data_IF_817049643964
#
_entry.id   IF_817049643964
#
_cell.length_a   1.000
_cell.length_b   1.000
_cell.length_c   1.000
_cell.angle_alpha   90.00
_cell.angle_beta   90.00
_cell.angle_gamma   90.00
#
_symmetry.space_group_name_H-M   'P 1'
#
loop_
_entity.id
_entity.type
_entity.pdbx_description
1 polymer ?
#
# COMPACT_ATOMS: atom_id res chain seq x y z
N UNK A 1 -26.32 2.24 8.23
CA UNK A 1 -26.14 2.18 6.56
C UNK A 1 -24.80 1.37 6.67
N UNK A 2 -24.42 0.45 5.99
CA UNK A 2 -22.76 -0.59 6.17
C UNK A 2 -22.16 0.08 4.73
N UNK A 3 -21.22 0.35 5.34
CA UNK A 3 -20.23 1.17 3.89
C UNK A 3 -20.09 0.07 3.00
N UNK A 4 -19.91 0.51 1.60
CA UNK A 4 -19.45 -0.31 0.47
C UNK A 4 -18.60 -0.64 0.29
N UNK A 5 -18.01 -1.93 0.41
CA UNK A 5 -16.58 -2.08 0.42
C UNK A 5 -15.78 -1.35 -0.53
N UNK A 6 -16.15 -1.28 -1.74
CA UNK A 6 -15.25 -0.48 -2.63
C UNK A 6 -15.35 0.97 -2.40
N UNK A 7 -16.38 1.44 -1.68
CA UNK A 7 -16.65 3.10 -1.15
C UNK A 7 -15.37 2.89 0.39
N UNK A 8 -15.05 1.54 0.72
CA UNK A 8 -14.47 1.84 2.17
C UNK A 8 -12.51 1.40 1.54
N UNK A 9 -12.52 0.42 0.74
CA UNK A 9 -10.83 0.71 -0.10
C UNK A 9 -10.47 2.11 -0.94
N UNK A 10 -11.80 2.73 -1.48
CA UNK A 10 -11.66 3.86 -1.99
C UNK A 10 -10.81 4.88 -1.37
N UNK A 11 -11.84 5.17 -0.19
CA UNK A 11 -10.94 5.96 0.80
C UNK A 11 -10.22 5.67 1.05
N UNK A 12 -9.61 4.31 1.54
CA UNK A 12 -8.21 3.66 2.08
C UNK A 12 -7.11 4.06 0.78
N UNK A 13 -7.15 4.00 -0.32
CA UNK A 13 -6.62 4.14 -1.69
C UNK A 13 -6.13 6.25 -1.30
N UNK A 14 -7.28 6.82 -0.75
CA UNK A 14 -7.06 7.91 -0.74
C UNK A 14 -5.61 8.68 0.08
N UNK A 15 -6.45 7.44 1.39
CA UNK A 15 -5.68 8.04 2.55
C UNK A 15 -4.37 7.51 2.07
N UNK A 16 -3.53 6.86 1.34
CA UNK A 16 -2.50 6.24 1.19
C UNK A 16 -1.90 7.16 0.37
N UNK A 17 -2.49 7.82 -0.79
CA UNK A 17 -2.25 8.40 -1.78
C UNK A 17 -1.60 9.29 -1.47
N UNK A 18 -2.13 10.17 0.03
CA UNK A 18 -1.91 11.30 0.78
C UNK A 18 -0.54 11.01 1.20
N UNK A 19 -0.58 9.86 2.32
CA UNK A 19 0.96 9.61 2.76
C UNK A 19 2.01 9.47 1.70
N UNK A 20 1.74 9.43 0.70
CA UNK A 20 2.49 8.70 -0.04
C UNK A 20 3.09 10.64 -1.46
N UNK A 21 2.28 11.27 -0.99
CA UNK A 21 2.40 12.42 -1.56
C UNK A 21 3.51 13.27 -0.08
N UNK A 22 2.88 13.48 1.34
CA UNK A 22 3.60 13.36 2.36
C UNK A 22 5.22 13.27 2.00
N UNK A 23 5.17 11.78 1.99
CA UNK A 23 6.67 11.19 2.06
C UNK A 23 7.19 11.99 0.08
N UNK A 24 6.71 11.92 -0.65
CA UNK A 24 7.73 12.09 -1.80
C UNK A 24 7.67 14.12 -1.76
N UNK A 25 7.18 14.42 -0.91
CA UNK A 25 7.52 16.12 -0.31
C UNK A 25 8.44 16.35 0.51
N UNK A 26 8.50 15.22 1.56
CA UNK A 26 9.69 15.30 2.76
C UNK A 26 10.71 14.95 1.84
N UNK A 27 11.10 14.01 0.37
CA UNK A 27 12.57 13.89 0.13
C UNK A 27 12.75 14.88 -1.24
N UNK A 28 11.50 15.39 -1.61
CA UNK A 28 11.87 16.21 -2.80
C UNK A 28 13.32 17.31 -2.96
N UNK A 29 13.29 17.91 -1.40
CA UNK A 29 14.47 18.65 -1.64
C UNK A 29 15.75 17.88 -1.68
N UNK A 30 16.03 16.35 -0.89
CA UNK A 30 17.64 16.02 -1.01
C UNK A 30 17.36 15.48 -1.98
N UNK A 31 16.28 15.14 -3.12
CA UNK A 31 16.64 14.87 -4.68
C UNK A 31 17.54 16.30 -5.35
N UNK A 32 16.77 17.06 -5.47
CA UNK A 32 16.86 17.89 -6.18
C UNK A 32 18.65 18.62 -5.88
N UNK A 33 19.09 18.54 -4.74
CA UNK A 33 19.99 19.45 -4.01
C UNK A 33 21.42 17.91 -3.47
N UNK A 34 20.87 16.85 -4.58
CA UNK A 34 21.99 15.78 -3.84
C UNK A 34 22.45 15.35 -2.71
N UNK A 35 21.70 15.75 -1.30
CA UNK A 35 22.46 15.63 0.25
C UNK A 35 21.02 14.34 0.66
N UNK A 36 21.89 13.80 1.61
CA UNK A 36 20.86 13.16 2.47
C UNK A 36 19.91 13.69 3.05
N UNK A 37 18.80 13.66 3.42
CA UNK A 37 17.40 14.03 4.55
C UNK A 37 18.25 14.29 5.40
N UNK A 38 17.98 15.80 5.89
CA UNK A 38 18.19 16.48 7.40
C UNK A 38 17.49 15.24 8.48
N UNK A 39 17.56 16.04 9.79
CA UNK A 39 17.39 15.08 10.97
C UNK A 39 15.93 15.23 11.30
N UNK A 40 15.07 16.41 11.27
CA UNK A 40 13.90 16.44 11.23
C UNK A 40 13.14 15.80 9.71
N UNK A 41 13.46 15.83 8.87
CA UNK A 41 13.16 15.66 7.47
C UNK A 41 12.94 13.39 7.51
N UNK A 42 14.71 13.28 8.28
CA UNK A 42 14.28 11.65 8.87
C UNK A 42 13.55 11.37 9.69
N UNK A 43 12.96 11.80 11.00
CA UNK A 43 12.26 11.69 11.89
C UNK A 43 10.75 11.57 11.27
N UNK A 44 10.15 12.75 10.27
CA UNK A 44 8.67 12.77 9.57
C UNK A 44 8.90 11.17 8.74
N UNK A 45 9.86 11.10 8.00
CA UNK A 45 9.85 9.92 7.18
C UNK A 45 9.51 8.69 8.17
N UNK A 46 10.39 8.71 9.43
CA UNK A 46 9.78 7.61 10.39
C UNK A 46 8.67 7.33 10.48
N UNK A 47 7.74 8.50 11.01
CA UNK A 47 6.67 8.25 11.76
C UNK A 47 5.89 7.73 10.26
N UNK A 48 6.10 8.45 9.10
CA UNK A 48 5.14 8.31 7.45
C UNK A 48 5.35 6.99 7.56
N UNK A 49 6.45 6.06 7.46
CA UNK A 49 6.87 4.94 7.24
C UNK A 49 6.08 3.68 8.37
N UNK A 50 5.74 4.32 9.45
CA UNK A 50 4.99 3.83 10.60
C UNK A 50 3.41 2.97 9.91
N UNK A 51 3.04 4.11 9.11
CA UNK A 51 1.50 3.92 8.31
C UNK A 51 1.62 2.75 7.57
N UNK A 52 2.47 2.94 6.44
CA UNK A 52 2.72 1.37 6.03
C UNK A 52 2.93 0.28 6.16
N UNK A 53 3.77 0.12 7.54
CA UNK A 53 3.98 -0.63 8.48
C UNK A 53 3.01 -1.47 9.11
N UNK A 54 2.30 -1.07 9.38
CA UNK A 54 0.46 -0.85 10.46
C UNK A 54 -0.72 -0.77 9.77
N UNK A 55 -1.03 0.32 9.05
CA UNK A 55 -2.52 0.82 8.23
C UNK A 55 -2.76 0.03 7.41
N UNK A 56 -1.45 -0.23 6.30
CA UNK A 56 -1.84 -0.61 5.01
C UNK A 56 -1.64 -2.12 5.01
N UNK A 57 -1.20 -2.98 5.96
CA UNK A 57 -1.12 -4.33 6.07
C UNK A 57 -2.25 -4.42 6.21
N UNK A 58 -3.41 -3.40 7.10
CA UNK A 58 -4.67 -3.91 7.33
C UNK A 58 -5.83 -3.82 6.03
N UNK A 59 -5.43 -2.58 5.16
CA UNK A 59 -5.81 -2.97 3.74
C UNK A 59 -5.71 -3.51 3.17
N UNK A 60 -4.62 -4.38 3.02
CA UNK A 60 -3.85 -5.37 1.78
C UNK A 60 -4.90 -6.87 2.53
N UNK A 61 -4.68 -6.63 3.85
CA UNK A 61 -5.82 -7.93 4.59
C UNK A 61 -7.63 -7.59 3.72
N UNK A 62 -8.09 -6.66 4.20
CA UNK A 62 -9.23 -6.25 3.13
C UNK A 62 -9.54 -6.23 1.95
N UNK A 63 -8.62 -5.88 0.94
CA UNK A 63 -8.64 -6.91 -0.28
C UNK A 63 -8.28 -7.96 -0.79
N UNK A 64 -7.60 -8.66 0.26
CA UNK A 64 -7.45 -10.40 0.48
C UNK A 64 -9.06 -10.70 0.33
N UNK A 65 -9.69 -9.98 1.27
CA UNK A 65 -10.81 -10.65 1.11
C UNK A 65 -11.72 -10.92 -0.37
N UNK A 66 -11.44 -9.74 -0.45
CA UNK A 66 -12.69 -8.95 -2.06
C UNK A 66 -11.85 -10.15 -2.69
N UNK A 67 -10.60 -10.30 -2.99
CA UNK A 67 -9.82 -10.74 -3.64
C UNK A 67 -10.26 -12.40 -4.03
N UNK A 68 -10.50 -12.99 -2.64
CA UNK A 68 -11.07 -14.84 -2.26
C UNK A 68 -12.63 -14.50 -2.61
N UNK A 69 -13.20 -13.62 -2.45
CA UNK A 69 -14.59 -13.25 -2.27
C UNK A 69 -14.89 -13.37 -4.54
N UNK A 70 -13.86 -12.87 -5.59
CA UNK A 70 -14.02 -12.88 -6.56
C UNK A 70 -13.46 -14.03 -7.08
N UNK A 71 -12.63 -14.63 -6.32
CA UNK A 71 -12.04 -15.71 -6.86
C UNK A 71 -12.95 -16.69 -6.93
N UNK A 72 -14.00 -17.00 -5.88
CA UNK A 72 -15.33 -17.51 -5.75
C UNK A 72 -16.22 -17.31 -6.83
N UNK A 73 -16.40 -16.25 -7.30
CA UNK A 73 -17.46 -16.04 -8.61
C UNK A 73 -16.53 -16.60 -9.98
N UNK A 74 -15.66 -16.59 -9.79
CA UNK A 74 -15.03 -16.71 -11.31
C UNK A 74 -14.81 -18.20 -11.88
N UNK A 75 -14.91 -19.33 -10.43
CA UNK A 75 -15.46 -20.67 -10.27
C UNK A 75 -13.85 -21.08 -10.67
N UNK A 76 -13.33 -21.77 -11.91
CA UNK A 76 -12.30 -22.65 -11.85
C UNK A 76 -11.44 -21.89 -13.43
N UNK A 77 -11.73 -20.62 -13.07
CA UNK A 77 -11.10 -19.45 -14.65
C UNK A 77 -9.35 -19.55 -14.39
N UNK A 78 -8.54 -19.91 -14.92
CA UNK A 78 -7.27 -19.95 -14.33
C UNK A 78 -6.60 -18.48 -13.96
N UNK A 79 -7.14 -17.40 -15.17
CA UNK A 79 -6.64 -16.21 -15.44
C UNK A 79 -6.64 -15.07 -14.27
N UNK A 80 -8.21 -15.22 -13.91
CA UNK A 80 -8.28 -14.35 -12.26
C UNK A 80 -7.51 -14.40 -11.74
N UNK A 81 -7.15 -16.35 -10.96
CA UNK A 81 -6.67 -16.88 -10.09
C UNK A 81 -5.08 -16.48 -9.85
N UNK A 82 -4.57 -16.35 -11.58
CA UNK A 82 -3.15 -16.10 -11.60
C UNK A 82 -2.81 -13.99 -11.38
N UNK A 83 -3.77 -13.37 -11.92
CA UNK A 83 -3.70 -11.87 -11.74
C UNK A 83 -4.20 -11.80 -10.39
N UNK A 84 -5.47 -12.25 -9.76
CA UNK A 84 -4.94 -12.15 -8.27
C UNK A 84 -3.76 -12.28 -7.05
N UNK A 85 -2.42 -14.03 -7.62
CA UNK A 85 -1.92 -14.17 -6.67
C UNK A 85 -0.56 -13.15 -7.40
N UNK A 86 -0.60 -12.11 -8.71
CA UNK A 86 -0.06 -11.66 -8.46
C UNK A 86 -0.12 -10.50 -8.03
N UNK A 87 -1.20 -9.80 -7.50
CA UNK A 87 -1.66 -8.63 -6.47
C UNK A 87 -1.17 -9.12 -5.65
N UNK A 88 -1.18 -10.13 -4.78
CA UNK A 88 -0.78 -10.65 -3.52
C UNK A 88 0.43 -10.91 -3.77
N UNK A 89 1.67 -11.29 -4.61
CA UNK A 89 3.03 -11.10 -4.84
C UNK A 89 3.82 -9.62 -4.38
N UNK A 90 3.07 -8.52 -5.00
CA UNK A 90 3.45 -7.75 -4.95
C UNK A 90 2.90 -6.63 -3.82
N UNK A 91 1.85 -6.81 -3.14
CA UNK A 91 1.61 -6.59 -1.74
C UNK A 91 2.53 -7.00 -0.94
N UNK A 92 3.20 -8.32 -0.54
CA UNK A 92 4.14 -8.75 0.18
C UNK A 92 5.65 -8.08 -0.21
N UNK A 93 5.54 -8.04 -1.68
CA UNK A 93 7.14 -6.67 -2.30
C UNK A 93 6.78 -5.32 -1.17
N UNK A 94 5.80 -4.93 -1.40
CA UNK A 94 5.72 -3.62 -0.90
C UNK A 94 5.43 -3.73 0.63
N UNK A 95 5.06 -4.70 1.35
CA UNK A 95 5.03 -4.91 3.04
C UNK A 95 6.74 -4.60 2.92
N UNK A 96 7.54 -5.72 2.54
CA UNK A 96 9.07 -5.83 2.68
C UNK A 96 9.71 -4.74 2.41
N UNK A 97 9.58 -3.88 1.52
CA UNK A 97 10.14 -2.89 0.94
C UNK A 97 10.18 -1.30 2.51
N UNK A 98 8.80 -1.32 2.33
CA UNK A 98 8.09 -0.60 3.38
C UNK A 98 9.10 -0.73 4.67
N UNK A 99 8.71 -1.97 5.20
CA UNK A 99 9.63 -2.85 6.59
C UNK A 99 11.44 -2.41 6.41
N UNK A 100 12.07 -2.62 5.22
CA UNK A 100 13.43 -2.63 4.93
C UNK A 100 13.99 -0.97 5.20
N UNK A 101 12.43 -0.07 4.13
CA UNK A 101 13.21 1.38 4.50
C UNK A 101 12.83 1.77 5.91
N UNK A 102 12.19 0.78 6.45
CA UNK A 102 11.61 1.94 8.22
C UNK A 102 12.88 1.23 9.20
N UNK A 103 13.12 0.09 8.63
CA UNK A 103 14.42 -0.62 9.57
C UNK A 103 15.72 0.91 9.55
N UNK A 104 16.47 0.78 8.12
CA UNK A 104 17.11 1.45 7.98
C UNK A 104 16.68 3.17 8.73
N UNK A 105 15.72 3.74 8.75
CA UNK A 105 14.94 4.77 8.91
C UNK A 105 15.59 4.33 10.62
N UNK A 106 15.24 3.44 11.56
CA UNK A 106 15.53 3.52 12.97
C UNK A 106 17.17 3.26 13.23
N UNK A 107 17.67 2.70 12.19
CA UNK A 107 19.16 2.26 12.23
C UNK A 107 20.46 3.54 12.69
N UNK A 108 19.59 4.57 11.56
CA UNK A 108 20.25 6.00 11.94
C UNK A 108 20.57 6.59 13.22
N UNK A 109 19.78 6.26 13.93
CA UNK A 109 18.74 7.03 15.55
C UNK A 109 20.00 6.53 16.26
N UNK A 110 20.67 4.73 16.50
CA UNK A 110 20.88 4.48 17.13
C UNK A 110 22.74 4.58 17.02
N UNK A 111 23.23 4.74 15.54
CA UNK A 111 24.69 4.98 15.58
C UNK A 111 24.31 6.40 14.95
N UNK A 112 25.48 7.17 15.33
CA UNK A 112 26.13 8.28 14.42
C UNK A 112 27.13 7.73 13.67
N UNK A 113 26.66 6.91 12.63
CA UNK A 113 26.87 5.72 11.84
C UNK A 113 26.57 6.38 10.41
N UNK A 114 28.53 6.93 9.72
CA UNK A 114 28.20 7.41 8.26
C UNK A 114 27.34 6.17 7.41
N UNK A 115 27.35 4.94 7.56
CA UNK A 115 26.49 3.88 6.96
C UNK A 115 25.26 3.34 6.43
N UNK A 116 24.71 4.22 7.44
CA UNK A 116 23.37 3.98 6.91
C UNK A 116 22.25 5.02 5.87
N UNK A 117 22.93 5.58 5.09
CA UNK A 117 22.06 6.82 4.33
C UNK A 117 20.80 5.77 3.69
N UNK A 118 19.59 6.29 3.36
CA UNK A 118 18.74 5.90 2.67
C UNK A 118 18.81 6.35 1.46
N UNK A 119 18.84 6.24 -0.17
CA UNK A 119 19.03 6.76 -0.98
C UNK A 119 17.80 6.89 -1.17
N UNK A 120 17.36 8.73 -1.37
CA UNK A 120 16.21 9.19 -1.83
C UNK A 120 15.78 8.45 -2.88
N UNK A 121 15.86 7.90 -4.24
CA UNK A 121 15.78 7.72 -5.29
C UNK A 121 15.24 6.32 -4.79
N UNK A 122 15.66 5.27 -3.87
CA UNK A 122 15.04 4.18 -3.25
C UNK A 122 13.31 4.76 -3.00
N UNK A 123 13.29 5.60 -1.81
CA UNK A 123 11.90 6.25 -1.72
C UNK A 123 10.77 6.32 -2.57
N UNK A 124 11.62 7.02 -3.74
CA UNK A 124 11.17 8.02 -4.99
C UNK A 124 10.34 6.34 -5.92
N UNK A 125 11.23 5.17 -5.67
CA UNK A 125 10.97 4.35 -6.75
C UNK A 125 9.77 3.48 -5.76
N UNK A 126 10.08 3.41 -4.35
CA UNK A 126 8.78 3.21 -3.60
C UNK A 126 7.32 3.51 -3.65
N UNK A 127 7.12 5.09 -3.90
CA UNK A 127 6.67 5.77 -4.09
C UNK A 127 5.65 5.66 -5.16
N UNK A 128 5.85 5.51 -6.60
CA UNK A 128 6.04 5.28 -8.08
C UNK A 128 5.54 4.03 -7.96
N UNK A 129 5.61 2.54 -6.92
CA UNK A 129 5.81 1.51 -7.54
C UNK A 129 4.45 0.94 -6.68
N UNK A 130 4.34 1.84 -5.56
CA UNK A 130 2.96 2.11 -5.17
C UNK A 130 1.98 2.16 -5.66
N UNK A 131 1.89 3.82 -6.06
CA UNK A 131 0.89 4.60 -6.80
C UNK A 131 0.32 3.66 -8.17
N UNK A 132 1.61 2.81 -8.53
CA UNK A 132 0.96 2.24 -10.03
C UNK A 132 0.23 0.79 -9.52
N UNK A 133 0.39 0.18 -8.34
CA UNK A 133 -0.13 -0.59 -7.69
C UNK A 133 -1.41 -0.82 -7.47
N UNK A 134 -1.64 0.50 -6.53
CA UNK A 134 -3.12 1.08 -6.39
C UNK A 134 -4.04 1.49 -7.51
N UNK A 135 -3.24 2.22 -8.72
CA UNK A 135 -4.03 2.50 -10.03
C UNK A 135 -4.30 0.62 -10.40
N UNK A 136 -3.56 -0.16 -10.57
CA UNK A 136 -4.13 -1.66 -11.13
C UNK A 136 -4.92 -2.60 -10.38
N UNK A 137 -5.21 -2.32 -9.49
CA UNK A 137 -6.34 -2.83 -8.28
C UNK A 137 -7.30 -2.16 -8.96
N UNK A 138 -7.60 -0.23 -8.98
CA UNK A 138 -8.58 0.24 -9.12
C UNK A 138 -9.18 -0.12 -10.72
N UNK A 139 -8.15 -0.25 -11.77
CA UNK A 139 -8.70 -1.15 -12.95
C UNK A 139 -8.84 -1.78 -12.70
N UNK A 140 -8.63 -3.18 -12.14
CA UNK A 140 -8.60 -4.61 -12.25
C UNK A 140 -9.66 -5.04 -11.07
N UNK A 141 -9.30 -5.13 -10.35
CA UNK A 141 -10.13 -5.03 -8.97
C UNK A 141 -11.37 -4.40 -8.53
N UNK A 142 -11.50 -3.32 -8.50
CA UNK A 142 -12.98 -2.47 -8.21
C UNK A 142 -13.55 -2.56 -9.79
N UNK A 143 -13.15 -2.66 -10.94
CA UNK A 143 -14.01 -3.13 -11.89
C UNK A 143 -14.44 -4.49 -11.99
N UNK A 144 -13.60 -5.34 -11.25
CA UNK A 144 -14.36 -6.59 -11.69
C UNK A 144 -15.31 -6.83 -10.43
N UNK A 145 -14.81 -6.48 -9.03
CA UNK A 145 -15.97 -6.07 -7.95
C UNK A 145 -17.58 -5.66 -8.54
N UNK A 146 -17.33 -4.00 -9.30
CA UNK A 146 -18.56 -3.80 -9.28
C UNK A 146 -19.02 -4.57 -10.72
N UNK A 147 -18.93 -5.15 -11.55
CA UNK A 147 -19.52 -6.49 -12.76
C UNK A 147 -19.99 -7.59 -12.08
N UNK A 148 -19.57 -8.24 -11.46
CA UNK A 148 -19.37 -9.56 -10.81
C UNK A 148 -20.19 -9.47 -9.13
N UNK A 149 -20.05 -8.67 -8.31
CA UNK A 149 -20.49 -8.73 -7.22
C UNK A 149 -22.21 -8.06 -7.10
N UNK A 150 -23.00 -8.88 -6.27
CA UNK A 150 -24.25 -8.42 -6.14
C UNK A 150 -24.04 -7.34 -5.19
N UNK A 151 -25.38 -6.79 -4.69
CA UNK A 151 -25.55 -5.78 -3.76
C UNK A 151 -24.99 -6.64 -2.20
N UNK A 152 -25.78 -7.67 -2.22
CA UNK A 152 -25.92 -8.40 -1.14
C UNK A 152 -24.73 -9.37 -1.16
N UNK A 153 -23.65 -9.45 -1.64
CA UNK A 153 -22.40 -10.30 -1.99
C UNK A 153 -21.33 -9.05 -1.53
N UNK A 154 -21.75 -7.59 -1.63
CA UNK A 154 -20.79 -6.55 -1.40
C UNK A 154 -21.10 -6.31 -0.22
N UNK A 155 -22.51 -6.24 0.69
CA UNK A 155 -22.58 -6.29 1.91
C UNK A 155 -22.08 -7.48 2.76
N UNK A 156 -21.81 -8.47 2.64
CA UNK A 156 -20.79 -9.15 3.32
C UNK A 156 -19.74 -9.29 3.42
N UNK A 157 -19.31 -8.87 2.10
CA UNK A 157 -17.66 -8.79 2.06
C UNK A 157 -17.70 -7.86 3.16
N UNK A 158 -17.97 -6.19 3.37
CA UNK A 158 -18.18 -5.31 3.85
C UNK A 158 -18.14 -5.46 5.38
N UNK A 159 -18.98 -6.78 5.62
CA UNK A 159 -19.01 -7.24 7.01
C UNK A 159 -17.63 -8.06 7.36
N UNK A 160 -17.23 -8.55 6.92
CA UNK A 160 -15.47 -9.13 6.61
C UNK A 160 -14.84 -8.61 6.87
N UNK A 161 -14.36 -7.27 6.10
CA UNK A 161 -13.54 -6.42 6.22
C UNK A 161 -13.76 -5.45 7.42
N UNK A 162 -14.62 -5.44 8.03
CA UNK A 162 -14.64 -4.28 8.96
C UNK A 162 -14.39 -5.32 10.24
N UNK A 163 -14.32 -6.22 10.49
CA UNK A 163 -14.07 -7.30 11.38
C UNK A 163 -12.47 -7.59 11.48
N UNK A 164 -11.86 -7.38 10.47
CA UNK A 164 -10.41 -7.19 10.33
C UNK A 164 -9.93 -5.96 11.26
#
# INVERSE_FOLDING_TARGET
MMPDPLHLLKREHELILDHLRMIETTVAPSLLRHHAPTEPEWKTLRELFRFFTGRVAIHFNREAVLMAALGRSFGRERSARQQFEGLRREHRALRTDAVAIRKRLKEKTAAASEVADIDPCRIRSFVQRYRAQLSCEERILFVLADLRLTAEQRRQISHRMLQI
#
